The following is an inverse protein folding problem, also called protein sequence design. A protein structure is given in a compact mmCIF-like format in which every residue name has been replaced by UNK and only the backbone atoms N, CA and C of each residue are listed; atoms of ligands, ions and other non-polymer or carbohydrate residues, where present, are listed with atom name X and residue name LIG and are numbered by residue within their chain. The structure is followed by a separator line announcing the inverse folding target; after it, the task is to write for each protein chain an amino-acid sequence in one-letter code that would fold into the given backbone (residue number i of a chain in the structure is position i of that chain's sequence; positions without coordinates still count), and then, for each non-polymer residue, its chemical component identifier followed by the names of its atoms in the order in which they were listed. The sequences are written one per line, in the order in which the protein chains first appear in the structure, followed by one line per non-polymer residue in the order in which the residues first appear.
data_IF_401525801330
#
_entry.id   IF_401525801330
#
_cell.length_a   1.000
_cell.length_b   1.000
_cell.length_c   1.000
_cell.angle_alpha   90.00
_cell.angle_beta   90.00
_cell.angle_gamma   90.00
#
_symmetry.space_group_name_H-M   'P 1'
#
loop_
_entity.id
_entity.type
_entity.pdbx_description
1 polymer ?
#
# COMPACT_ATOMS: atom_id res chain seq x y z
N UNK A 1 23.08 -13.03 2.86
CA UNK A 1 23.37 -12.90 1.33
C UNK A 1 21.88 -12.86 0.79
N UNK A 2 21.45 -11.83 -0.16
CA UNK A 2 20.59 -11.67 -0.63
C UNK A 2 19.81 -13.54 -1.61
N UNK A 3 18.50 -13.73 -1.33
CA UNK A 3 18.38 -14.98 -1.97
C UNK A 3 18.16 -14.53 -3.97
N UNK A 4 18.26 -13.34 -3.89
CA UNK A 4 17.77 -12.63 -5.21
C UNK A 4 18.98 -11.35 -5.11
N UNK A 5 20.02 -11.24 -5.32
CA UNK A 5 20.99 -10.61 -6.18
C UNK A 5 20.68 -9.16 -6.93
N UNK A 6 20.44 -8.14 -6.30
CA UNK A 6 20.37 -6.61 -7.31
C UNK A 6 21.14 -7.03 -8.68
N UNK A 7 20.28 -6.97 -9.56
CA UNK A 7 20.87 -6.02 -10.90
C UNK A 7 21.19 -4.67 -10.91
N UNK A 8 22.64 -4.53 -10.81
CA UNK A 8 23.43 -3.19 -11.26
C UNK A 8 22.71 -2.70 -12.63
N UNK A 9 22.56 -1.29 -12.65
CA UNK A 9 22.14 -0.53 -13.76
C UNK A 9 23.35 -1.10 -14.76
N UNK A 10 24.47 -1.01 -14.90
CA UNK A 10 25.36 -1.69 -15.94
C UNK A 10 25.63 -3.12 -16.12
N UNK A 11 25.02 -3.46 -15.52
CA UNK A 11 24.82 -5.06 -16.02
C UNK A 11 23.62 -5.45 -16.62
N UNK A 12 22.33 -4.24 -16.25
CA UNK A 12 20.95 -4.83 -17.10
C UNK A 12 21.22 -5.02 -18.43
N UNK A 13 20.15 -5.72 -19.51
CA UNK A 13 20.62 -5.93 -20.85
C UNK A 13 18.96 -5.68 -21.63
N UNK A 14 18.83 -5.29 -22.57
CA UNK A 14 17.46 -5.43 -23.32
C UNK A 14 16.29 -5.09 -22.61
N UNK A 15 15.19 -5.64 -22.25
CA UNK A 15 14.02 -4.84 -21.58
C UNK A 15 14.59 -4.57 -20.07
N UNK A 16 15.25 -5.25 -19.48
CA UNK A 16 15.85 -4.81 -18.05
C UNK A 16 16.45 -3.58 -18.07
N UNK A 17 17.38 -3.22 -19.20
CA UNK A 17 17.75 -1.51 -19.40
C UNK A 17 16.89 -1.01 -19.73
N UNK A 18 15.99 -0.96 -20.93
CA UNK A 18 15.23 -0.47 -21.31
C UNK A 18 14.26 0.05 -20.04
N UNK A 19 13.90 -0.98 -19.01
CA UNK A 19 12.76 -0.23 -17.90
C UNK A 19 13.49 0.58 -16.69
N UNK A 20 14.89 0.31 -16.88
CA UNK A 20 15.65 0.81 -15.83
C UNK A 20 15.85 2.32 -16.66
N UNK A 21 15.60 2.87 -18.12
CA UNK A 21 15.88 4.51 -18.32
C UNK A 21 14.92 4.94 -18.11
N UNK A 22 13.55 4.25 -18.12
CA UNK A 22 12.23 4.69 -17.96
C UNK A 22 11.72 5.11 -16.36
N UNK A 23 12.34 4.28 -15.14
CA UNK A 23 12.44 4.68 -14.26
C UNK A 23 13.51 5.58 -13.56
N UNK A 24 14.57 5.97 -13.82
CA UNK A 24 16.00 7.32 -14.31
C UNK A 24 14.94 8.47 -14.42
N UNK A 25 14.10 8.26 -15.61
CA UNK A 25 13.36 9.06 -16.32
C UNK A 25 12.27 9.92 -15.40
N UNK A 26 11.63 8.39 -14.85
CA UNK A 26 10.41 8.83 -13.40
C UNK A 26 10.85 9.55 -12.40
N UNK A 27 12.34 9.55 -11.85
CA UNK A 27 12.71 9.80 -10.61
C UNK A 27 13.83 11.15 -10.84
N UNK A 28 13.33 11.73 -11.96
CA UNK A 28 14.36 12.93 -12.63
C UNK A 28 15.77 12.88 -12.73
N UNK A 29 16.70 11.61 -13.26
CA UNK A 29 17.48 10.94 -13.63
C UNK A 29 18.13 10.27 -13.23
N UNK A 30 18.30 10.40 -11.73
CA UNK A 30 18.61 9.67 -10.26
C UNK A 30 18.68 8.33 -10.88
N UNK A 31 19.92 7.70 -9.91
CA UNK A 31 19.80 6.25 -9.96
C UNK A 31 18.63 6.02 -9.55
N UNK A 32 18.71 4.37 -10.15
CA UNK A 32 17.00 3.58 -10.09
C UNK A 32 17.10 2.91 -8.72
N UNK A 33 15.98 3.21 -8.17
CA UNK A 33 16.10 3.12 -6.50
C UNK A 33 16.15 1.23 -6.24
N UNK A 34 17.17 1.68 -5.12
CA UNK A 34 17.89 -0.15 -5.16
C UNK A 34 16.19 -1.07 -4.92
N UNK A 35 15.43 -0.49 -4.46
CA UNK A 35 13.93 -1.37 -3.77
C UNK A 35 13.45 -2.34 -5.96
N UNK A 36 13.62 -1.69 -6.58
CA UNK A 36 13.72 -2.24 -8.09
C UNK A 36 14.64 -3.20 -8.71
N UNK A 37 16.42 -3.01 -8.10
CA UNK A 37 16.92 -3.60 -8.62
C UNK A 37 16.81 -5.08 -8.71
N UNK A 38 16.59 -5.74 -7.56
CA UNK A 38 16.60 -7.21 -7.40
C UNK A 38 15.80 -7.61 -8.79
N UNK A 39 14.12 -6.98 -9.01
CA UNK A 39 13.23 -7.11 -9.88
C UNK A 39 13.79 -7.12 -11.24
N UNK A 40 14.95 -6.68 -11.85
CA UNK A 40 15.40 -6.68 -12.41
C UNK A 40 15.91 -8.07 -13.60
N UNK A 41 16.57 -9.09 -12.48
CA UNK A 41 17.08 -9.94 -12.89
C UNK A 41 15.38 -11.40 -13.62
N UNK A 42 14.42 -10.47 -13.62
CA UNK A 42 13.16 -11.01 -14.00
C UNK A 42 12.70 -9.69 -15.16
N UNK A 43 13.21 -9.26 -15.84
CA UNK A 43 12.99 -8.32 -17.36
C UNK A 43 11.48 -7.98 -17.40
N UNK A 44 10.44 -9.65 -17.34
CA UNK A 44 9.02 -9.26 -17.68
C UNK A 44 8.51 -8.39 -16.35
N UNK A 45 8.93 -8.85 -15.36
CA UNK A 45 8.44 -8.61 -14.23
C UNK A 45 8.85 -6.87 -13.99
N UNK A 46 9.72 -6.68 -13.89
CA UNK A 46 9.95 -5.35 -13.84
C UNK A 46 9.57 -4.21 -14.59
N UNK A 47 9.23 -4.69 -15.87
CA UNK A 47 8.78 -3.90 -16.86
C UNK A 47 6.94 -3.42 -16.47
N UNK A 48 6.24 -4.72 -16.28
CA UNK A 48 5.08 -5.11 -15.56
C UNK A 48 4.93 -3.90 -14.56
N UNK A 49 5.93 -4.60 -13.71
CA UNK A 49 5.25 -3.88 -12.05
C UNK A 49 5.68 -2.15 -12.72
N UNK A 50 6.68 -1.83 -13.67
CA UNK A 50 7.22 -0.56 -13.82
C UNK A 50 5.56 0.61 -14.40
N UNK A 51 5.17 -0.26 -15.31
CA UNK A 51 3.97 0.34 -15.87
C UNK A 51 2.89 0.32 -14.72
N UNK A 52 2.49 -0.37 -13.65
CA UNK A 52 1.74 -0.47 -12.34
C UNK A 52 1.81 0.47 -11.65
N UNK A 53 2.98 0.62 -11.33
CA UNK A 53 3.46 1.36 -10.40
C UNK A 53 3.49 3.10 -11.08
N UNK A 54 4.06 3.40 -11.75
CA UNK A 54 3.93 4.77 -12.40
C UNK A 54 2.58 5.00 -13.05
N UNK A 55 1.38 3.96 -12.92
CA UNK A 55 0.45 3.94 -13.16
C UNK A 55 -0.50 4.46 -11.65
N UNK A 56 -0.56 3.90 -11.09
CA UNK A 56 -1.63 3.81 -9.57
C UNK A 56 -0.89 4.11 -8.56
N UNK A 57 0.72 4.24 -8.59
CA UNK A 57 1.16 4.63 -7.16
C UNK A 57 2.03 6.08 -7.69
N UNK A 58 2.31 6.18 -8.58
CA UNK A 58 3.18 7.88 -8.94
C UNK A 58 2.19 8.30 -9.81
N UNK A 59 1.40 8.23 -9.94
CA UNK A 59 0.16 9.54 -11.17
C UNK A 59 -1.06 9.20 -10.67
N UNK A 60 -1.33 10.66 -10.07
CA UNK A 60 -2.82 11.06 -9.51
C UNK A 60 -4.10 10.30 -10.83
N UNK A 61 -5.23 9.91 -10.34
CA UNK A 61 -6.39 9.24 -10.70
C UNK A 61 -7.93 10.22 -10.55
N UNK A 62 -8.58 9.00 -10.37
CA UNK A 62 -9.63 8.62 -9.43
C UNK A 62 -9.51 9.05 -7.84
N UNK A 63 -8.73 8.63 -7.32
CA UNK A 63 -7.84 9.61 -6.10
C UNK A 63 -6.80 9.96 -6.67
N UNK A 64 -6.11 11.29 -5.81
CA UNK A 64 -4.77 11.81 -6.07
C UNK A 64 -3.29 11.24 -5.43
N UNK A 65 -2.67 12.14 -6.20
CA UNK A 65 -1.57 11.64 -5.88
C UNK A 65 -0.78 11.67 -4.68
N UNK A 66 -1.00 12.33 -3.64
CA UNK A 66 -1.49 12.43 -1.90
C UNK A 66 -1.92 10.94 -1.56
N UNK A 67 -3.29 11.01 -1.64
CA UNK A 67 -4.20 9.96 -1.50
C UNK A 67 -3.29 8.48 -1.64
N UNK A 68 -2.84 8.20 -3.09
CA UNK A 68 -1.75 7.26 -3.56
C UNK A 68 -0.30 6.94 -2.56
N UNK A 69 0.17 7.81 -2.27
CA UNK A 69 1.57 8.15 -1.71
C UNK A 69 0.85 7.46 -0.38
N UNK A 70 -0.40 7.33 0.41
CA UNK A 70 -0.31 7.28 1.77
C UNK A 70 -0.98 5.79 1.59
N UNK A 71 -1.33 5.28 0.41
CA UNK A 71 -1.89 3.56 0.37
C UNK A 71 -0.32 3.20 0.02
N UNK A 72 0.16 3.24 -0.44
CA UNK A 72 1.26 2.80 -0.94
C UNK A 72 2.65 2.98 -0.01
N UNK A 73 2.18 4.07 1.49
CA UNK A 73 3.25 3.96 2.62
C UNK A 73 2.36 3.15 3.51
N UNK A 74 0.94 3.32 3.40
CA UNK A 74 -0.05 2.05 4.37
C UNK A 74 0.59 0.65 4.31
N UNK A 75 0.48 -0.05 2.72
CA UNK A 75 1.00 -1.45 2.53
C UNK A 75 2.56 -1.34 2.76
N UNK A 76 3.16 -1.14 2.70
CA UNK A 76 4.91 -0.91 3.11
C UNK A 76 5.01 -1.41 4.88
N UNK A 77 4.62 -0.39 5.29
CA UNK A 77 4.04 -0.79 6.55
C UNK A 77 3.80 -1.98 7.21
N UNK A 78 2.21 -2.25 6.21
CA UNK A 78 1.66 -3.29 6.80
C UNK A 78 2.29 -4.85 6.51
N UNK A 79 3.50 -4.54 5.74
CA UNK A 79 4.20 -5.46 5.15
C UNK A 79 5.45 -5.90 5.95
N UNK A 80 6.09 -4.89 6.59
CA UNK A 80 7.22 -5.20 7.37
C UNK A 80 8.47 -4.54 6.36
N UNK A 81 8.23 -3.69 5.20
CA UNK A 81 9.48 -3.92 4.59
C UNK A 81 9.86 -2.65 4.67
N UNK A 82 11.40 -2.46 5.28
CA UNK A 82 11.96 -1.10 5.93
C UNK A 82 12.51 -0.39 4.45
N UNK A 83 12.75 -1.19 3.04
CA UNK A 83 13.25 -0.67 2.06
C UNK A 83 12.45 0.44 1.42
N UNK A 84 10.83 -0.32 1.23
CA UNK A 84 9.85 0.44 0.77
C UNK A 84 9.16 1.04 1.41
N UNK A 85 9.24 1.07 3.00
CA UNK A 85 8.57 2.25 4.07
C UNK A 85 9.04 3.40 3.63
N UNK A 86 10.56 3.29 3.88
CA UNK A 86 11.70 4.49 3.72
C UNK A 86 11.43 5.11 1.98
N UNK A 87 11.40 4.34 1.06
CA UNK A 87 11.24 5.09 0.12
C UNK A 87 9.61 5.72 0.20
N UNK A 88 8.66 4.75 -0.01
CA UNK A 88 7.39 5.56 0.71
C UNK A 88 7.37 6.53 1.33
N UNK A 89 7.48 6.77 2.78
CA UNK A 89 7.71 7.91 3.37
C UNK A 89 8.36 9.44 2.81
N UNK A 90 9.34 9.06 1.86
CA UNK A 90 9.59 10.33 0.98
C UNK A 90 9.07 11.05 -0.11
N UNK A 91 8.68 9.33 -0.51
CA UNK A 91 7.90 9.75 -1.83
C UNK A 91 6.29 10.15 -1.10
N UNK A 92 5.58 10.37 0.08
CA UNK A 92 4.94 10.65 0.68
C UNK A 92 5.19 12.20 1.53
N UNK A 93 5.92 12.43 2.11
CA UNK A 93 6.55 14.01 2.10
C UNK A 93 6.87 14.67 1.19
N UNK A 94 7.39 14.13 -0.50
CA UNK A 94 7.26 15.00 -1.91
C UNK A 94 5.80 15.59 -1.94
N UNK A 95 5.05 14.57 -1.54
CA UNK A 95 3.04 14.48 -1.89
C UNK A 95 2.74 15.80 -0.70
N UNK A 96 3.67 16.10 0.00
CA UNK A 96 2.80 17.09 1.37
C UNK A 96 2.11 16.37 2.48
N UNK A 97 2.83 15.12 2.70
CA UNK A 97 2.18 13.99 4.03
C UNK A 97 2.95 14.83 4.88
N UNK A 98 2.57 14.83 6.18
CA UNK A 98 3.65 15.21 7.17
C UNK A 98 4.06 13.96 8.29
N UNK A 99 5.11 14.44 8.72
CA UNK A 99 5.40 13.46 9.79
C UNK A 99 4.68 12.87 10.79
N UNK A 100 3.58 13.92 11.35
CA UNK A 100 2.80 13.60 12.02
C UNK A 100 1.58 12.52 11.10
N UNK A 101 1.77 12.90 10.03
CA UNK A 101 0.67 11.75 9.30
C UNK A 101 0.80 10.90 9.02
N UNK A 102 2.49 10.60 8.80
CA UNK A 102 3.44 9.10 8.65
C UNK A 102 3.19 8.47 9.56
N UNK A 103 3.25 9.25 10.97
CA UNK A 103 3.19 8.17 12.55
C UNK A 103 1.72 7.62 12.69
N UNK A 104 0.35 8.81 12.35
CA UNK A 104 -0.81 8.35 11.98
C UNK A 104 -1.44 6.89 10.99
N UNK A 105 -0.80 7.46 10.24
CA UNK A 105 -0.91 6.16 9.21
C UNK A 105 -0.54 4.64 9.32
N UNK A 106 0.81 5.00 10.56
CA UNK A 106 1.02 3.54 11.13
C UNK A 106 0.32 2.93 12.09
N UNK A 107 -0.30 3.81 13.08
CA UNK A 107 -1.26 3.88 13.88
C UNK A 107 -2.48 3.35 13.42
N UNK A 108 -3.06 4.12 11.92
CA UNK A 108 -4.40 3.68 11.58
C UNK A 108 -3.69 1.83 10.97
N UNK A 109 -2.71 1.76 10.34
CA UNK A 109 -2.31 0.09 10.05
C UNK A 109 -2.57 -0.62 11.29
N UNK A 110 -1.85 -0.24 12.48
CA UNK A 110 -2.29 -1.31 13.77
C UNK A 110 -3.17 -1.26 14.17
N UNK A 111 -4.55 0.05 13.97
CA UNK A 111 -5.40 -0.45 14.29
C UNK A 111 -6.59 -1.47 13.37
N UNK A 112 -6.51 -1.12 12.54
CA UNK A 112 -6.36 -2.33 11.27
C UNK A 112 -6.27 -3.46 11.87
N UNK A 113 -5.28 -3.72 12.10
CA UNK A 113 -4.26 -4.88 12.35
C UNK A 113 -5.59 -5.55 13.64
N UNK A 114 -5.70 -5.09 14.48
CA UNK A 114 -6.87 -4.92 16.06
C UNK A 114 -8.01 -5.75 15.44
N UNK A 115 -8.42 -4.60 14.55
CA UNK A 115 -10.00 -5.01 14.07
C UNK A 115 -9.98 -5.82 13.49
N UNK A 116 -9.43 -5.91 11.95
CA UNK A 116 -9.36 -6.94 11.48
C UNK A 116 -9.63 -8.56 11.85
N UNK A 117 -8.31 -8.78 12.73
CA UNK A 117 -7.98 -10.14 13.38
C UNK A 117 -9.85 -10.61 14.80
N UNK A 118 -10.15 -9.44 15.11
CA UNK A 118 -11.73 -9.46 15.57
C UNK A 118 -12.26 -9.88 14.81
N UNK A 119 -12.86 -9.06 14.28
CA UNK A 119 -14.21 -8.84 13.24
C UNK A 119 -14.08 -10.45 12.24
N UNK A 120 -12.74 -10.57 12.01
CA UNK A 120 -12.67 -11.70 10.83
C UNK A 120 -12.64 -13.15 11.31
N UNK A 121 -12.49 -12.98 12.78
CA UNK A 121 -12.46 -14.02 13.63
C UNK A 121 -14.26 -14.32 13.48
N UNK A 122 -15.09 -13.70 13.78
CA UNK A 122 -16.46 -13.48 14.24
C UNK A 122 -17.17 -13.91 12.99
N UNK A 123 -16.84 -13.24 12.20
CA UNK A 123 -17.50 -13.93 10.68
C UNK A 123 -16.67 -15.38 10.41
N UNK A 124 -15.38 -16.01 10.77
CA UNK A 124 -15.20 -16.99 10.22
C UNK A 124 -15.33 -18.19 11.35
N UNK A 125 -16.29 -17.71 12.50
CA UNK A 125 -16.40 -18.75 13.29
C UNK A 125 -17.85 -19.09 13.72
N UNK A 126 -18.32 -18.29 12.40
CA UNK A 126 -19.62 -18.95 11.95
C UNK A 126 -20.71 -19.22 13.19
N UNK A 127 -20.89 -18.46 14.26
CA UNK A 127 -21.55 -18.69 15.55
C UNK A 127 -21.96 -17.33 16.06
N UNK A 128 -23.52 -17.41 16.00
CA UNK A 128 -24.04 -16.59 16.64
C UNK A 128 -23.49 -15.83 18.12
N UNK A 129 -23.42 -16.43 18.40
CA UNK A 129 -22.53 -16.49 20.29
C UNK A 129 -21.42 -15.44 20.10
N UNK A 130 -20.56 -15.90 19.36
CA UNK A 130 -19.43 -14.59 19.40
C UNK A 130 -20.15 -13.44 18.92
N UNK A 131 -20.95 -13.33 17.50
CA UNK A 131 -21.50 -12.64 16.96
C UNK A 131 -22.22 -11.66 18.30
N UNK A 132 -23.24 -11.96 18.77
CA UNK A 132 -23.77 -11.25 20.31
C UNK A 132 -22.65 -10.41 21.23
N UNK A 133 -21.73 -11.17 21.35
CA UNK A 133 -20.86 -10.69 22.94
C UNK A 133 -20.17 -9.06 22.37
N UNK A 134 -19.96 -8.36 23.45
CA UNK A 134 -19.50 -7.04 23.06
C UNK A 134 -17.95 -7.54 22.74
N UNK A 135 -17.75 -6.25 21.67
CA UNK A 135 -16.24 -5.61 20.90
C UNK A 135 -15.18 -5.98 22.11
N UNK A 136 -15.44 -4.45 22.98
CA UNK A 136 -14.36 -4.58 24.44
C UNK A 136 -13.12 -3.69 23.88
N UNK A 137 -12.76 -3.74 22.38
CA UNK A 137 -11.93 -2.47 21.67
C UNK A 137 -12.09 -1.26 21.80
N UNK A 138 -11.12 -0.21 21.01
CA UNK A 138 -11.24 0.58 21.28
C UNK A 138 -10.47 1.35 19.61
N UNK A 139 -11.35 2.02 19.21
CA UNK A 139 -10.67 2.26 17.89
C UNK A 139 -11.08 4.12 17.59
N UNK A 140 -10.49 4.46 18.70
CA UNK A 140 -10.68 6.42 18.16
C UNK A 140 -9.21 7.05 17.68
N UNK A 141 -8.87 6.19 17.12
CA UNK A 141 -7.52 6.04 16.24
C UNK A 141 -8.34 6.44 15.12
N UNK A 142 -9.21 6.08 14.49
CA UNK A 142 -10.03 5.87 13.29
C UNK A 142 -10.91 7.40 12.83
N UNK A 143 -11.35 8.49 13.88
CA UNK A 143 -11.15 9.26 13.56
C UNK A 143 -10.31 10.50 14.72
N UNK A 144 -9.26 10.37 15.11
CA UNK A 144 -8.51 10.89 16.43
C UNK A 144 -6.78 11.30 15.18
N UNK A 145 -7.42 11.25 13.70
CA UNK A 145 -6.03 11.37 12.95
C UNK A 145 -6.73 12.67 12.18
N UNK A 146 -5.64 13.54 11.92
CA UNK A 146 -5.16 14.81 10.84
C UNK A 146 -5.59 14.35 9.91
N UNK A 147 -6.13 13.55 9.11
CA UNK A 147 -6.53 12.85 7.82
C UNK A 147 -7.78 13.57 7.81
N UNK A 148 -8.59 13.82 6.44
CA UNK A 148 -10.12 13.82 6.53
C UNK A 148 -10.62 12.54 6.40
N UNK A 149 -11.96 11.95 6.48
CA UNK A 149 -12.73 10.78 6.56
C UNK A 149 -12.24 10.21 5.61
N UNK A 150 -12.55 10.76 4.27
CA UNK A 150 -12.37 9.72 3.10
C UNK A 150 -10.87 9.27 3.09
N UNK A 151 -10.18 9.95 3.11
CA UNK A 151 -8.45 9.20 3.64
C UNK A 151 -8.44 7.76 4.60
N UNK A 152 -9.03 8.18 5.68
CA UNK A 152 -9.35 7.38 6.92
C UNK A 152 -9.31 5.97 5.87
N UNK A 153 -11.25 6.23 5.29
CA UNK A 153 -11.98 5.05 4.73
C UNK A 153 -11.05 4.59 4.07
N UNK A 154 -10.02 5.04 2.47
CA UNK A 154 -9.61 4.37 1.97
C UNK A 154 -8.39 3.77 2.52
N UNK A 155 -7.60 4.12 3.46
CA UNK A 155 -6.61 2.79 3.98
C UNK A 155 -7.20 2.09 4.46
N UNK A 156 -8.36 1.86 5.45
CA UNK A 156 -8.98 1.33 5.88
C UNK A 156 -9.36 0.25 4.98
N UNK A 157 -10.25 0.20 4.03
CA UNK A 157 -10.59 -0.53 2.32
C UNK A 157 -9.16 -1.32 2.27
N UNK A 158 -7.74 -0.19 1.55
CA UNK A 158 -6.79 -1.11 1.36
C UNK A 158 -6.32 -1.66 2.38
N UNK A 159 -6.06 -1.81 3.78
CA UNK A 159 -5.68 -2.69 4.47
C UNK A 159 -6.02 -3.54 5.04
N UNK A 160 -7.86 -3.38 5.14
CA UNK A 160 -8.82 -4.69 5.41
C UNK A 160 -9.30 -5.33 4.56
N UNK A 161 -8.87 -4.90 3.01
CA UNK A 161 -8.56 -6.58 1.85
C UNK A 161 -7.29 -7.24 1.69
N UNK A 162 -6.50 -6.36 2.15
CA UNK A 162 -4.88 -7.13 1.98
C UNK A 162 -5.17 -8.05 3.60
N UNK A 163 -5.74 -7.81 4.66
CA UNK A 163 -6.14 -8.78 5.65
C UNK A 163 -7.02 -9.82 5.62
N UNK A 164 -7.83 -9.90 4.70
CA UNK A 164 -8.88 -10.38 4.22
C UNK A 164 -10.21 -10.21 4.85
N UNK A 165 -10.64 -9.65 5.97
CA UNK A 165 -11.75 -8.90 6.70
C UNK A 165 -12.58 -8.43 5.77
N UNK A 166 -13.31 -9.61 5.09
CA UNK A 166 -14.64 -9.21 4.21
C UNK A 166 -15.50 -8.25 5.53
N UNK A 167 -16.15 -8.78 6.57
CA UNK A 167 -17.30 -7.55 7.08
C UNK A 167 -16.34 -6.13 7.23
N UNK A 168 -15.26 -5.96 7.22
CA UNK A 168 -14.23 -4.93 7.45
C UNK A 168 -14.43 -4.02 6.39
N UNK A 169 -13.57 -4.73 4.84
CA UNK A 169 -13.82 -4.28 3.87
C UNK A 169 -15.49 -3.75 3.54
N UNK A 170 -16.40 -4.48 3.48
CA UNK A 170 -17.97 -4.39 3.08
C UNK A 170 -17.93 -2.72 4.27
N UNK A 171 -18.20 -2.94 5.44
CA UNK A 171 -18.35 -1.71 6.22
C UNK A 171 -17.28 -0.03 5.74
N UNK A 172 -16.72 -0.89 5.57
CA UNK A 172 -15.28 0.69 5.12
C UNK A 172 -16.01 1.04 3.56
N UNK A 173 -16.17 0.21 2.64
CA UNK A 173 -16.86 0.23 1.06
C UNK A 173 -18.13 1.25 1.04
N UNK A 174 -18.53 0.52 2.58
CA UNK A 174 -20.44 1.13 2.23
C UNK A 174 -20.06 2.58 2.87
N UNK A 175 -19.12 3.18 4.22
CA UNK A 175 -19.07 4.48 4.44
C UNK A 175 -18.08 5.41 3.62
N UNK A 176 -16.94 4.46 2.76
CA UNK A 176 -16.44 5.40 1.60
C UNK A 176 -17.46 5.91 0.83
N UNK A 177 -18.64 5.09 0.25
CA UNK A 177 -19.50 5.72 -0.59
C UNK A 177 -20.76 6.57 -0.14
N UNK A 178 -21.23 6.46 1.80
CA UNK A 178 -21.92 7.03 2.17
C UNK A 178 -21.39 8.72 2.61
N UNK A 179 -19.81 9.00 2.83
CA UNK A 179 -19.01 10.00 2.09
C UNK A 179 -18.81 10.66 0.90
N UNK A 180 -19.48 10.29 -0.58
CA UNK A 180 -19.66 10.50 -1.47
C UNK A 180 -18.02 10.38 -2.33
N UNK A 181 -17.41 9.28 -2.22
CA UNK A 181 -16.12 8.43 -2.76
C UNK A 181 -16.75 7.63 -3.87
N UNK A 182 -16.70 8.24 -4.97
CA UNK A 182 -17.04 7.25 -6.71
C UNK A 182 -16.83 5.74 -6.27
N UNK A 183 -17.20 4.58 -7.01
CA UNK A 183 -16.84 3.31 -6.81
C UNK A 183 -15.24 3.16 -7.98
N UNK A 184 -15.20 3.60 -8.73
CA UNK A 184 -13.86 4.21 -9.38
C UNK A 184 -12.71 4.48 -8.42
N UNK A 185 -13.30 5.58 -7.61
CA UNK A 185 -11.85 5.92 -6.62
C UNK A 185 -11.15 4.93 -5.80
N UNK A 186 -12.50 4.24 -5.24
CA UNK A 186 -11.97 2.88 -4.27
C UNK A 186 -11.84 1.65 -5.20
N UNK A 187 -11.93 1.36 -6.73
CA UNK A 187 -11.04 0.20 -7.38
C UNK A 187 -9.67 1.27 -7.35
N UNK A 188 -9.60 2.28 -7.82
CA UNK A 188 -8.07 2.57 -7.91
C UNK A 188 -7.60 2.70 -6.70
N UNK A 189 -8.25 2.88 -5.41
CA UNK A 189 -7.38 2.29 -3.61
C UNK A 189 -6.81 1.14 -3.94
N UNK A 190 -7.79 -0.27 -3.93
CA UNK A 190 -7.29 -1.12 -4.36
C UNK A 190 -6.27 -1.70 -5.18
N UNK A 191 -6.43 -0.89 -6.94
CA UNK A 191 -5.34 -0.93 -7.55
C UNK A 191 -4.35 -0.50 -7.21
N UNK A 192 -3.73 0.65 -6.51
CA UNK A 192 -2.65 1.27 -6.02
C UNK A 192 -2.18 0.31 -4.79
N UNK A 193 -2.97 -0.27 -3.81
CA UNK A 193 -2.76 -1.33 -2.63
C UNK A 193 -1.97 -2.19 -3.50
N UNK A 194 -2.46 -3.00 -4.35
CA UNK A 194 -2.61 -4.41 -5.23
C UNK A 194 -0.76 -4.14 -6.14
N UNK A 195 -0.34 -2.69 -6.36
CA UNK A 195 0.59 -2.40 -6.89
C UNK A 195 1.32 -2.20 -6.14
N UNK A 196 1.88 -1.78 -5.02
CA UNK A 196 2.68 -0.86 -3.71
C UNK A 196 2.95 -2.59 -3.31
N UNK A 197 2.06 -3.80 -2.78
CA UNK A 197 2.27 -4.95 -2.65
C UNK A 197 2.82 -6.02 -3.32
N UNK A 198 2.69 -5.88 -4.64
CA UNK A 198 3.82 -6.61 -5.61
C UNK A 198 5.22 -6.26 -5.42
N UNK A 199 5.23 -5.40 -5.36
CA UNK A 199 6.67 -4.75 -5.06
C UNK A 199 7.13 -5.23 -4.29
N UNK A 200 6.70 -4.83 -2.68
CA UNK A 200 7.26 -5.44 -1.60
C UNK A 200 7.36 -7.01 -1.60
N UNK A 201 5.85 -7.35 -2.12
CA UNK A 201 6.34 -9.14 -1.45
C UNK A 201 6.86 -9.43 -3.11
N UNK A 202 8.03 -9.04 -3.73
CA UNK A 202 9.33 -9.11 -4.64
C UNK A 202 10.67 -9.37 -3.99
N UNK A 203 10.33 -7.69 -3.21
CA UNK A 203 11.88 -7.24 -2.28
C UNK A 203 11.79 -8.27 -1.48
N UNK A 204 10.38 -8.87 -0.40
CA UNK A 204 10.53 -9.41 0.24
C UNK A 204 11.49 -10.79 0.14
N UNK A 205 10.81 -11.31 -0.88
CA UNK A 205 11.38 -12.64 -1.30
C UNK A 205 12.70 -12.96 -1.80
N UNK A 206 13.10 -11.37 -1.95
CA UNK A 206 14.60 -11.26 -2.25
C UNK A 206 15.63 -11.37 -1.41
N UNK A 207 14.85 -10.42 0.04
CA UNK A 207 16.07 -10.02 1.17
C UNK A 207 16.22 -11.30 2.36
N UNK A 208 14.24 -11.82 2.30
CA UNK A 208 14.35 -12.87 3.29
C UNK A 208 15.45 -14.13 3.35
#
# INVERSE_FOLDING_TARGET
MPRIAPLPESAATDKAAQTYGRLRELFGDKPVPDAFLPMGRVPAFVSDFYMNFKKFVMTGGAIDAKTKAVIALSVALKEGSHGWSDFYSDHATANGVTEEQIAEIAALVATNAMYNTFFKFRELAGSELFSGMAVGLRAHTFHGTSFDEKTVELINVAISDLNACKPCVSGHVKKARDLGLSDDAILETIQCASAAYAGVQFTKSAES
#
